data_IF_287062326995
#
_entry.id   IF_287062326995
#
_cell.length_a   1.000
_cell.length_b   1.000
_cell.length_c   1.000
_cell.angle_alpha   90.00
_cell.angle_beta   90.00
_cell.angle_gamma   90.00
#
_symmetry.space_group_name_H-M   'P 1'
#
loop_
_entity.id
_entity.type
_entity.pdbx_description
1 polymer ?
#
# COMPACT_ATOMS: atom_id res chain seq x y z
N UNK A 1 -19.71 15.00 1.68
CA UNK A 1 -19.47 13.72 0.83
C UNK A 1 -19.29 14.25 -0.82
N UNK A 2 -18.34 14.09 -1.96
CA UNK A 2 -18.40 14.83 -2.69
C UNK A 2 -19.41 13.67 -3.97
N UNK A 3 -19.51 14.71 -4.86
CA UNK A 3 -20.18 13.41 -6.22
C UNK A 3 -18.84 13.21 -7.24
N UNK A 4 -18.84 12.16 -7.80
CA UNK A 4 -17.93 11.54 -8.61
C UNK A 4 -17.35 12.20 -9.28
N UNK A 5 -17.76 13.26 -9.95
CA UNK A 5 -17.10 14.76 -10.77
C UNK A 5 -16.54 15.29 -9.89
N UNK A 6 -16.37 15.81 -8.90
CA UNK A 6 -15.56 16.28 -7.53
C UNK A 6 -14.30 15.56 -7.80
N UNK A 7 -14.75 13.88 -7.21
CA UNK A 7 -13.50 13.29 -6.81
C UNK A 7 -12.50 13.40 -8.12
N UNK A 8 -13.25 12.89 -9.44
CA UNK A 8 -12.30 13.06 -10.90
C UNK A 8 -11.46 13.93 -10.70
N UNK A 9 -12.28 15.15 -10.49
CA UNK A 9 -11.13 16.79 -10.91
C UNK A 9 -10.64 16.59 -9.81
N UNK A 10 -11.05 16.17 -8.61
CA UNK A 10 -9.49 16.20 -8.02
C UNK A 10 -8.57 15.10 -7.89
N UNK A 11 -8.77 14.02 -8.61
CA UNK A 11 -7.68 13.15 -8.91
C UNK A 11 -6.80 13.69 -9.75
N UNK A 12 -7.32 14.47 -10.68
CA UNK A 12 -6.70 15.45 -12.10
C UNK A 12 -5.53 16.24 -11.67
N UNK A 13 -6.36 16.96 -10.62
CA UNK A 13 -5.44 18.04 -10.21
C UNK A 13 -4.45 17.61 -9.56
N UNK A 14 -4.25 16.39 -8.25
CA UNK A 14 -3.26 16.08 -7.59
C UNK A 14 -2.60 15.14 -8.82
N UNK A 15 -2.97 15.10 -9.80
CA UNK A 15 -1.90 14.00 -10.83
C UNK A 15 -1.10 15.42 -11.34
N UNK A 16 -1.82 16.40 -12.16
CA UNK A 16 -1.36 17.74 -12.22
C UNK A 16 0.15 17.99 -11.37
N UNK A 17 -0.72 18.32 -10.09
CA UNK A 17 0.43 18.56 -9.49
C UNK A 17 1.75 17.44 -8.86
N UNK A 18 1.10 16.47 -9.27
CA UNK A 18 2.76 15.81 -9.31
C UNK A 18 3.01 16.16 -9.88
N UNK A 19 3.00 15.98 -11.37
CA UNK A 19 3.61 16.14 -12.68
C UNK A 19 4.79 18.17 -12.36
N UNK A 20 4.19 18.33 -11.37
CA UNK A 20 4.62 20.11 -11.39
C UNK A 20 5.83 19.92 -10.14
N UNK A 21 5.93 18.79 -9.48
CA UNK A 21 6.28 18.56 -8.14
C UNK A 21 6.07 19.53 -7.20
N UNK A 22 4.54 19.97 -7.04
CA UNK A 22 3.90 20.36 -5.86
C UNK A 22 3.54 19.87 -4.90
N UNK A 23 3.88 18.89 -3.95
CA UNK A 23 4.03 17.94 -3.36
C UNK A 23 3.17 18.37 -2.07
N UNK A 24 3.68 19.35 -0.90
CA UNK A 24 3.23 20.12 -0.41
C UNK A 24 1.24 20.65 -0.93
N UNK A 25 1.34 21.37 -2.09
CA UNK A 25 -0.22 21.24 -2.56
C UNK A 25 -1.28 20.03 -2.57
N UNK A 26 -0.55 19.33 -2.72
CA UNK A 26 -1.03 18.27 -2.72
C UNK A 26 -1.53 17.71 -1.26
N UNK A 27 -0.86 17.66 0.04
CA UNK A 27 -0.90 17.18 1.30
C UNK A 27 -2.38 18.39 1.16
N UNK A 28 -2.48 19.38 0.79
CA UNK A 28 -3.48 20.95 1.21
C UNK A 28 -5.10 20.42 0.29
N UNK A 29 -5.16 19.70 -0.84
CA UNK A 29 -5.69 18.82 -1.36
C UNK A 29 -6.70 17.70 -0.44
N UNK A 30 -5.77 16.46 0.16
CA UNK A 30 -6.31 15.75 0.86
C UNK A 30 -7.04 15.94 2.27
N UNK A 31 -5.94 17.09 2.72
CA UNK A 31 -6.27 17.04 4.00
C UNK A 31 -7.74 17.96 4.45
N UNK A 32 -8.83 18.45 4.10
CA UNK A 32 -10.14 18.74 4.41
C UNK A 32 -10.94 17.34 3.70
N UNK A 33 -10.48 16.07 3.02
CA UNK A 33 -11.52 15.26 2.95
C UNK A 33 -12.55 14.38 3.90
N UNK A 34 -13.62 14.61 3.35
CA UNK A 34 -13.92 13.38 4.29
C UNK A 34 -13.30 12.00 4.32
N UNK A 35 -13.18 10.82 5.13
CA UNK A 35 -12.47 9.61 5.11
C UNK A 35 -12.79 8.71 3.66
N UNK A 36 -14.47 9.07 3.57
CA UNK A 36 -14.45 8.27 2.41
C UNK A 36 -14.35 8.86 1.13
N UNK A 37 -14.84 10.26 0.88
CA UNK A 37 -14.14 11.37 -0.30
C UNK A 37 -12.31 10.70 -0.36
N UNK A 38 -11.68 10.78 0.98
CA UNK A 38 -10.24 10.48 0.53
C UNK A 38 -9.60 9.06 -0.16
N UNK A 39 -10.60 8.14 0.66
CA UNK A 39 -10.43 6.93 -0.07
C UNK A 39 -10.63 6.95 -1.74
N UNK A 40 -11.78 7.42 -2.22
CA UNK A 40 -11.78 7.49 -3.37
C UNK A 40 -10.89 8.23 -4.43
N UNK A 41 -10.18 9.27 -3.40
CA UNK A 41 -8.85 10.12 -4.06
C UNK A 41 -7.72 9.03 -4.61
N UNK A 42 -7.68 8.84 -3.22
CA UNK A 42 -6.08 7.47 -2.81
C UNK A 42 -5.99 6.51 -3.73
N UNK A 43 -6.82 6.69 -5.13
CA UNK A 43 -6.68 5.36 -5.63
C UNK A 43 -5.57 5.37 -6.45
N UNK A 44 -4.51 4.86 -6.42
CA UNK A 44 -3.40 4.47 -7.55
C UNK A 44 -3.99 4.67 -8.88
N UNK A 45 -4.63 3.53 -9.71
CA UNK A 45 -4.72 3.46 -10.97
C UNK A 45 -5.17 5.41 -11.88
N UNK A 46 -5.73 5.89 -11.21
CA UNK A 46 -6.15 7.26 -11.57
C UNK A 46 -5.16 8.55 -11.25
N UNK A 47 -4.34 8.23 -10.50
CA UNK A 47 -3.50 9.05 -10.21
C UNK A 47 -2.15 9.16 -11.13
N UNK A 48 -1.88 7.65 -11.10
CA UNK A 48 -0.56 7.25 -11.79
C UNK A 48 -1.12 5.91 -13.38
N UNK A 49 -0.39 6.34 -13.96
CA UNK A 49 -0.72 5.57 -15.16
C UNK A 49 0.61 4.58 -15.40
N UNK A 50 0.70 3.54 -15.05
CA UNK A 50 2.40 2.78 -15.20
C UNK A 50 1.95 2.33 -16.78
N UNK A 51 1.01 2.66 -17.61
CA UNK A 51 1.05 2.28 -18.78
C UNK A 51 1.99 3.28 -19.99
N UNK A 52 1.62 4.92 -19.59
CA UNK A 52 1.88 5.67 -19.91
C UNK A 52 3.70 6.66 -18.98
N UNK A 53 3.48 6.31 -17.73
CA UNK A 53 4.41 6.88 -17.15
C UNK A 53 6.08 5.98 -16.94
N UNK A 54 5.68 4.69 -17.39
CA UNK A 54 6.83 3.98 -17.22
C UNK A 54 6.89 3.54 -15.17
N UNK A 55 7.42 2.39 -14.75
CA UNK A 55 7.09 2.07 -13.36
C UNK A 55 8.31 2.78 -12.40
N UNK A 56 9.39 3.25 -13.15
CA UNK A 56 10.45 3.83 -12.63
C UNK A 56 10.34 5.04 -12.56
N UNK A 57 9.85 5.50 -13.28
CA UNK A 57 9.54 7.31 -13.21
C UNK A 57 8.16 7.52 -11.72
N UNK A 58 6.77 6.96 -11.48
CA UNK A 58 6.41 6.38 -10.48
C UNK A 58 6.95 6.37 -9.77
N UNK A 59 8.13 4.75 -9.07
CA UNK A 59 8.84 5.21 -7.71
C UNK A 59 9.99 6.41 -7.55
N UNK A 60 10.11 6.97 -8.70
CA UNK A 60 11.27 8.00 -8.68
C UNK A 60 9.81 9.52 -8.34
N UNK A 61 8.95 9.27 -8.74
CA UNK A 61 7.82 10.55 -7.77
C UNK A 61 7.51 10.36 -6.61
N UNK A 62 7.34 9.06 -6.38
CA UNK A 62 6.91 9.24 -4.86
C UNK A 62 8.06 9.13 -3.76
N UNK A 63 9.34 8.73 -4.21
CA UNK A 63 10.52 8.90 -3.68
C UNK A 63 10.53 10.12 -3.12
N UNK A 64 10.78 11.12 -4.29
CA UNK A 64 10.91 12.76 -4.44
C UNK A 64 9.68 13.04 -3.05
N UNK A 65 8.40 12.97 -3.41
CA UNK A 65 7.48 13.07 -2.24
C UNK A 65 7.47 13.04 -1.06
N UNK A 66 8.07 11.60 -1.14
CA UNK A 66 7.97 11.15 0.41
C UNK A 66 9.03 12.04 1.25
N UNK A 67 10.60 12.44 0.53
CA UNK A 67 11.68 13.30 0.85
C UNK A 67 10.78 14.83 1.37
N UNK A 68 10.51 15.18 0.44
CA UNK A 68 9.91 16.57 0.34
C UNK A 68 8.53 16.81 1.36
N UNK A 69 8.36 15.71 1.86
CA UNK A 69 7.08 15.40 2.92
C UNK A 69 7.26 14.43 4.15
N UNK A 70 8.34 14.48 4.55
CA UNK A 70 8.60 13.05 5.08
C UNK A 70 7.72 12.91 6.54
N UNK A 71 6.66 13.99 6.69
CA UNK A 71 5.66 13.53 7.81
C UNK A 71 4.55 13.20 7.17
N UNK A 72 3.94 13.33 5.84
CA UNK A 72 2.83 12.99 5.35
C UNK A 72 3.11 11.16 5.01
N UNK A 73 1.54 10.51 5.52
CA UNK A 73 1.57 9.14 4.93
C UNK A 73 0.74 9.07 3.64
N UNK A 74 0.61 10.00 2.78
CA UNK A 74 -0.03 9.91 1.62
C UNK A 74 0.75 8.98 0.51
N UNK A 75 2.45 9.65 0.51
CA UNK A 75 2.95 8.98 -0.39
C UNK A 75 3.68 7.41 0.26
N UNK A 76 3.31 7.17 1.20
CA UNK A 76 3.11 5.10 1.61
C UNK A 76 2.05 4.57 1.20
N UNK A 77 0.95 5.24 1.03
CA UNK A 77 -0.27 4.89 0.33
C UNK A 77 0.38 4.55 -0.98
N UNK A 78 0.51 5.15 -1.71
CA UNK A 78 0.80 5.27 -3.12
C UNK A 78 1.83 4.00 -3.20
N UNK A 79 2.95 4.06 -2.81
CA UNK A 79 3.78 3.13 -2.43
C UNK A 79 3.35 1.72 -2.07
N UNK A 80 2.30 1.10 -1.08
CA UNK A 80 1.82 0.28 -0.80
C UNK A 80 0.71 0.01 -2.13
N UNK A 81 0.53 0.78 -3.11
CA UNK A 81 -0.72 0.59 -4.23
C UNK A 81 -0.15 0.21 -5.46
N UNK A 82 1.43 0.80 -5.46
CA UNK A 82 2.16 0.27 -6.75
C UNK A 82 2.39 -1.29 -6.69
N UNK A 83 2.90 -1.56 -5.17
CA UNK A 83 3.29 -2.70 -5.29
C UNK A 83 2.75 -3.70 -5.18
N UNK A 84 1.47 -3.25 -4.66
CA UNK A 84 -0.09 -4.52 -4.72
C UNK A 84 -0.57 -4.64 -6.00
N UNK A 85 -0.47 -3.38 -6.95
CA UNK A 85 -0.83 -3.90 -8.33
C UNK A 85 0.29 -4.83 -8.97
N UNK A 86 1.41 -4.66 -8.36
CA UNK A 86 2.87 -5.39 -9.07
C UNK A 86 2.49 -6.93 -8.57
N UNK A 87 2.16 -7.07 -7.08
CA UNK A 87 2.09 -8.70 -6.68
C UNK A 87 0.99 -8.98 -7.52
N UNK A 88 0.16 -8.32 -7.74
CA UNK A 88 -1.59 -8.83 -8.18
C UNK A 88 -0.85 -8.70 -9.92
N UNK A 89 0.19 -8.24 -10.35
CA UNK A 89 0.13 -8.70 -11.75
C UNK A 89 1.06 -9.99 -12.17
N UNK A 90 1.91 -10.07 -11.24
CA UNK A 90 3.20 -11.08 -11.14
C UNK A 90 1.99 -12.91 -11.25
N UNK A 91 1.47 -12.38 -10.03
CA UNK A 91 0.29 -14.30 -9.60
C UNK A 91 -0.49 -14.02 -11.19
N UNK A 92 -0.52 -13.20 -12.38
CA UNK A 92 -1.26 -13.71 -13.23
C UNK A 92 -2.56 -13.35 -13.06
N UNK A 93 -3.01 -11.89 -14.17
CA UNK A 93 -4.09 -11.92 -14.48
C UNK A 93 -4.52 -12.82 -15.33
N UNK A 94 -5.93 -13.53 -14.84
CA UNK A 94 -6.72 -14.45 -15.81
C UNK A 94 -6.19 -15.66 -16.47
N UNK A 95 -5.14 -16.50 -15.93
CA UNK A 95 -5.51 -18.45 -16.14
C UNK A 95 -4.09 -18.86 -15.20
N UNK A 96 -5.46 -19.35 -14.19
CA UNK A 96 -4.89 -20.27 -13.67
C UNK A 96 -4.23 -21.22 -13.70
N UNK A 97 -4.09 -21.87 -14.81
CA UNK A 97 -2.62 -22.64 -15.56
C UNK A 97 -1.31 -22.86 -15.53
N UNK A 98 -0.88 -21.82 -15.65
CA UNK A 98 0.80 -21.61 -15.35
C UNK A 98 1.05 -20.34 -14.48
N UNK A 99 1.38 -20.13 -13.37
CA UNK A 99 1.74 -19.27 -12.31
C UNK A 99 3.20 -19.86 -12.62
N UNK A 100 4.33 -19.84 -13.14
CA UNK A 100 5.67 -19.78 -12.40
C UNK A 100 6.20 -19.61 -11.80
N UNK A 101 7.41 -20.42 -11.34
CA UNK A 101 8.10 -20.43 -9.81
C UNK A 101 8.75 -18.98 -9.73
N UNK A 102 9.60 -18.25 -10.63
CA UNK A 102 9.56 -17.08 -11.13
C UNK A 102 8.51 -16.26 -10.46
N UNK A 103 7.71 -16.14 -10.95
CA UNK A 103 5.93 -15.17 -10.94
C UNK A 103 5.85 -15.17 -9.45
N UNK A 104 5.88 -16.62 -8.76
CA UNK A 104 5.50 -16.80 -7.96
C UNK A 104 6.58 -15.96 -6.94
N UNK A 105 8.20 -16.54 -7.12
CA UNK A 105 8.92 -15.30 -5.91
C UNK A 105 8.84 -13.64 -6.25
N UNK A 106 8.26 -13.55 -7.58
CA UNK A 106 8.26 -11.81 -7.72
C UNK A 106 6.85 -11.58 -6.85
N UNK A 107 6.27 -12.54 -7.22
CA UNK A 107 4.68 -12.02 -6.67
C UNK A 107 5.46 -12.10 -4.66
N UNK A 108 5.84 -12.76 -4.28
CA UNK A 108 6.12 -12.66 -2.56
C UNK A 108 7.01 -11.18 -2.45
N UNK A 109 7.81 -11.19 -2.80
CA UNK A 109 9.06 -10.00 -3.27
C UNK A 109 7.94 -8.82 -3.29
N UNK A 110 7.46 -8.46 -4.17
CA UNK A 110 6.30 -7.42 -4.41
C UNK A 110 5.81 -6.98 -3.27
N UNK A 111 4.66 -8.46 -2.68
CA UNK A 111 4.02 -8.59 -1.78
C UNK A 111 4.60 -8.14 -0.47
N UNK A 112 5.91 -8.03 -0.12
CA UNK A 112 7.29 -8.30 1.27
C UNK A 112 6.71 -6.20 1.03
N UNK A 113 7.54 -5.67 -0.02
CA UNK A 113 7.52 -4.32 -0.47
C UNK A 113 5.93 -3.82 -0.37
N UNK A 114 4.76 -4.11 -0.69
CA UNK A 114 3.51 -3.84 -0.23
C UNK A 114 3.17 -3.39 1.28
N UNK A 115 3.58 -5.10 1.78
CA UNK A 115 3.14 -4.64 3.03
C UNK A 115 4.37 -3.82 4.48
N UNK A 116 5.31 -3.64 3.92
CA UNK A 116 6.21 -2.70 4.84
C UNK A 116 5.54 -1.41 4.33
N UNK A 117 4.90 -0.85 3.21
CA UNK A 117 4.68 0.19 2.84
C UNK A 117 3.12 0.60 3.66
N UNK A 118 2.57 -0.34 3.27
CA UNK A 118 1.01 -0.30 4.19
C UNK A 118 1.11 0.08 5.44
N UNK A 119 2.10 -1.23 6.43
CA UNK A 119 2.08 -0.80 7.55
C UNK A 119 3.18 0.83 7.92
N UNK A 120 3.89 0.61 7.66
CA UNK A 120 4.89 2.49 7.57
C UNK A 120 3.73 3.39 7.12
N UNK A 121 2.61 3.12 6.25
CA UNK A 121 1.48 4.30 6.11
C UNK A 121 0.75 4.15 7.39
N UNK A 122 0.19 3.07 8.47
CA UNK A 122 -0.19 3.01 9.53
C UNK A 122 0.63 3.40 10.65
N UNK A 123 2.13 3.77 10.49
CA UNK A 123 2.93 3.99 11.75
C UNK A 123 2.70 6.10 11.94
N UNK A 124 2.84 6.30 10.47
CA UNK A 124 2.18 7.75 10.73
C UNK A 124 0.73 8.20 10.68
N UNK A 125 -0.26 7.29 10.20
CA UNK A 125 -1.56 7.46 10.15
C UNK A 125 -2.36 6.27 11.32
N UNK A 126 -2.29 5.54 12.10
CA UNK A 126 -2.93 4.37 12.86
C UNK A 126 -4.14 4.49 12.26
N UNK A 127 -5.24 5.16 11.82
CA UNK A 127 -6.51 5.27 11.22
C UNK A 127 -6.59 5.08 10.00
N UNK A 128 -5.37 5.09 9.41
CA UNK A 128 -5.75 5.37 7.92
C UNK A 128 -6.92 3.73 7.30
N UNK A 129 -7.61 4.15 7.56
CA UNK A 129 -8.54 2.99 6.83
C UNK A 129 -8.22 2.70 5.26
N UNK A 130 -7.82 3.30 4.17
CA UNK A 130 -7.48 2.76 3.24
C UNK A 130 -6.42 1.99 3.27
N UNK A 131 -5.05 2.29 4.37
CA UNK A 131 -4.44 1.12 4.36
C UNK A 131 -4.49 -0.18 5.03
N UNK A 132 -5.72 -0.48 5.90
CA UNK A 132 -5.97 -1.33 6.43
C UNK A 132 -7.03 -2.29 5.60
N UNK A 133 -7.56 -1.73 4.75
CA UNK A 133 -8.13 -2.30 3.45
C UNK A 133 -7.41 -2.97 2.48
N UNK A 134 -6.17 -2.14 2.15
CA UNK A 134 -5.42 -2.99 1.47
C UNK A 134 -4.69 -4.53 2.13
N UNK A 135 -4.38 -4.14 3.30
CA UNK A 135 -3.91 -5.23 4.09
C UNK A 135 -4.81 -6.55 3.91
N UNK A 136 -6.37 -5.99 3.93
CA UNK A 136 -6.88 -7.41 4.16
C UNK A 136 -6.95 -7.71 2.91
N UNK A 137 -7.51 -6.99 1.82
CA UNK A 137 -7.34 -7.48 0.22
C UNK A 137 -5.92 -8.64 0.31
N UNK A 138 -5.13 -8.01 0.63
CA UNK A 138 -3.28 -8.53 0.06
C UNK A 138 -3.50 -9.78 0.67
N UNK A 139 -3.50 -10.24 2.15
CA UNK A 139 -3.24 -11.10 3.08
C UNK A 139 -4.54 -12.30 2.30
N UNK A 140 -5.74 -11.95 1.89
CA UNK A 140 -6.41 -12.80 1.44
C UNK A 140 -6.11 -13.31 -0.51
N UNK A 141 -5.51 -12.36 -0.90
CA UNK A 141 -5.21 -12.49 -2.04
C UNK A 141 -3.80 -13.44 -2.07
N UNK A 142 -2.79 -12.37 -1.30
CA UNK A 142 -0.89 -13.14 -1.34
C UNK A 142 -0.99 -13.61 -0.28
N UNK A 143 -1.18 -13.60 0.69
CA UNK A 143 -1.40 -14.16 2.02
C UNK A 143 -0.37 -13.04 2.33
N UNK A 144 -0.13 -13.62 3.99
CA UNK A 144 1.23 -12.91 4.89
C UNK A 144 2.49 -12.93 3.89
N UNK A 145 3.62 -11.88 4.45
CA UNK A 145 4.64 -12.38 4.47
C UNK A 145 5.26 -13.27 5.78
N UNK A 146 6.37 -13.91 5.88
CA UNK A 146 6.87 -14.36 6.27
C UNK A 146 7.72 -13.50 7.79
N UNK A 147 8.42 -12.28 7.23
CA UNK A 147 9.06 -11.32 8.61
C UNK A 147 7.96 -10.92 9.00
N UNK A 148 6.53 -11.10 8.47
CA UNK A 148 5.52 -10.11 9.63
C UNK A 148 5.19 -11.15 10.82
N UNK A 149 5.41 -10.74 11.99
CA UNK A 149 5.18 -11.05 12.99
C UNK A 149 4.60 -9.98 14.12
N UNK A 150 3.39 -10.27 14.60
CA UNK A 150 2.70 -9.43 15.50
C UNK A 150 2.68 -9.20 17.31
N UNK A 151 4.50 -9.22 17.41
CA UNK A 151 4.44 -9.13 18.78
C UNK A 151 4.17 -7.54 18.84
N UNK A 152 3.23 -7.67 20.00
CA UNK A 152 2.60 -5.95 20.93
C UNK A 152 3.76 -5.21 21.10
N UNK A 153 4.86 -5.85 21.58
CA UNK A 153 6.03 -5.16 22.62
C UNK A 153 7.34 -5.02 21.89
N UNK A 154 7.47 -4.81 20.29
CA UNK A 154 8.82 -4.48 19.61
C UNK A 154 8.22 -4.24 17.83
N UNK A 155 8.74 -2.89 17.57
CA UNK A 155 9.15 -2.46 16.78
C UNK A 155 8.96 -3.76 15.48
N UNK A 156 8.25 -3.68 14.26
CA UNK A 156 8.41 -4.92 13.22
C UNK A 156 9.71 -4.72 12.50
N UNK A 157 10.31 -5.84 12.91
CA UNK A 157 11.64 -5.84 11.69
C UNK A 157 11.38 -6.00 10.81
N UNK A 158 11.81 -5.15 9.57
CA UNK A 158 11.62 -5.88 7.88
C UNK A 158 12.88 -6.43 7.25
N UNK A 159 12.77 -7.52 6.68
CA UNK A 159 13.68 -8.19 6.75
C UNK A 159 13.85 -8.75 5.13
N UNK A 160 14.39 -8.46 4.14
CA UNK A 160 14.79 -9.25 2.96
C UNK A 160 15.77 -10.37 3.01
N UNK A 161 16.12 -10.86 3.83
CA UNK A 161 17.35 -11.70 3.84
C UNK A 161 17.38 -13.14 3.74
N UNK A 162 15.91 -13.58 3.63
CA UNK A 162 15.21 -14.84 2.86
C UNK A 162 14.97 -14.78 1.56
N UNK A 163 15.36 -13.32 0.74
CA UNK A 163 15.29 -13.23 -1.03
C UNK A 163 16.30 -14.02 -1.30
N UNK A 164 15.92 -14.84 -2.50
CA UNK A 164 16.86 -15.36 -3.60
C UNK A 164 17.13 -14.70 -4.07
N UNK A 165 18.37 -14.87 -5.63
CA UNK A 165 18.32 -14.28 -6.28
C UNK A 165 17.50 -13.72 -7.28
N UNK A 166 16.21 -14.21 -7.85
CA UNK A 166 15.28 -14.10 -8.53
C UNK A 166 14.71 -12.87 -8.07
N UNK A 167 14.48 -12.74 -6.82
CA UNK A 167 13.65 -11.87 -6.04
C UNK A 167 14.57 -10.78 -5.42
N UNK A 168 15.68 -10.98 -5.85
CA UNK A 168 16.89 -9.82 -5.83
C UNK A 168 16.92 -9.18 -7.08
N UNK A 169 17.09 -9.74 -7.97
CA UNK A 169 17.02 -9.29 -9.78
C UNK A 169 15.62 -8.69 -9.69
N UNK A 170 15.06 -9.41 -9.83
CA UNK A 170 13.14 -8.25 -10.03
C UNK A 170 13.01 -7.16 -8.81
N UNK A 171 13.32 -6.95 -7.82
CA UNK A 171 13.50 -5.85 -7.26
C UNK A 171 14.70 -5.13 -7.40
N UNK A 172 15.74 -5.19 -7.42
CA UNK A 172 16.72 -4.52 -8.48
C UNK A 172 15.81 -4.45 -10.09
N UNK A 173 15.07 -4.76 -10.04
CA UNK A 173 14.66 -4.28 -11.74
C UNK A 173 14.24 -2.82 -12.09
N UNK A 174 13.64 -2.72 -10.46
CA UNK A 174 13.34 -0.48 -10.59
C UNK A 174 14.51 -0.46 -10.21
N UNK A 175 15.00 0.42 -10.99
CA UNK A 175 16.07 1.12 -10.70
C UNK A 175 16.46 2.45 -9.86
N UNK A 176 15.54 2.74 -9.58
CA UNK A 176 15.01 4.43 -8.51
C UNK A 176 14.51 3.36 -7.66
N UNK A 177 14.48 2.39 -7.40
CA UNK A 177 13.73 2.05 -6.24
C UNK A 177 14.76 1.38 -5.17
N UNK A 178 15.10 1.90 -4.03
CA UNK A 178 15.96 1.25 -3.02
C UNK A 178 15.13 0.53 -2.15
N UNK A 179 15.44 -0.85 -1.69
CA UNK A 179 15.08 -1.55 -1.01
C UNK A 179 15.09 -0.78 0.64
N UNK A 180 13.45 -0.40 1.12
CA UNK A 180 13.63 0.39 2.46
C UNK A 180 14.48 -0.60 3.56
N UNK A 181 14.68 -0.10 4.45
CA UNK A 181 15.49 -0.55 5.69
C UNK A 181 15.11 -0.13 6.63
N UNK A 182 15.37 -0.68 8.21
CA UNK A 182 14.45 0.00 8.84
C UNK A 182 13.36 -0.89 9.76
N UNK A 183 13.48 -0.70 10.94
CA UNK A 183 12.23 -1.05 11.88
C UNK A 183 10.70 -0.42 11.23
N UNK A 184 9.45 -0.65 11.65
CA UNK A 184 7.87 -0.39 11.61
C UNK A 184 8.10 -0.28 13.33
N UNK A 185 7.64 1.08 13.35
CA UNK A 185 7.28 1.65 14.83
C UNK A 185 5.57 1.12 14.80
N UNK A 186 4.73 0.52 14.28
CA UNK A 186 3.40 0.23 14.80
C UNK A 186 2.58 -0.23 15.88
N UNK A 187 1.75 0.16 16.30
CA UNK A 187 1.34 -0.39 17.77
C UNK A 187 0.10 -1.13 17.61
N UNK A 188 -0.09 -2.49 16.72
CA UNK A 188 -0.84 -3.38 16.85
C UNK A 188 -1.22 -4.59 17.46
N UNK A 189 -2.12 -4.81 18.08
CA UNK A 189 -3.01 -5.16 19.09
C UNK A 189 -2.58 -6.88 18.69
N UNK A 190 -2.08 -7.88 18.96
CA UNK A 190 -1.98 -9.09 18.73
C UNK A 190 -3.14 -10.08 18.63
N UNK A 191 -3.03 -11.36 17.60
CA UNK A 191 -4.12 -11.67 16.80
C UNK A 191 -4.62 -12.64 17.80
N UNK A 192 -5.44 -12.82 18.20
CA UNK A 192 -6.93 -14.23 18.98
C UNK A 192 -6.56 -14.95 17.80
N UNK A 193 -6.56 -16.39 18.62
CA UNK A 193 -6.70 -17.80 17.88
C UNK A 193 -7.51 -17.34 16.97
N UNK A 194 -8.41 -17.11 16.75
CA UNK A 194 -9.40 -16.69 15.49
C UNK A 194 -8.61 -16.16 14.18
N UNK A 195 -7.95 -15.07 14.82
CA UNK A 195 -7.23 -13.84 13.85
C UNK A 195 -6.16 -14.57 13.16
N UNK A 196 -5.44 -15.65 13.87
CA UNK A 196 -3.76 -16.35 13.59
C UNK A 196 -4.64 -17.37 12.49
N UNK A 197 -5.33 -18.10 12.56
CA UNK A 197 -6.16 -19.21 11.81
C UNK A 197 -6.55 -18.55 10.45
N UNK A 198 -6.73 -17.25 10.62
CA UNK A 198 -7.89 -16.43 9.40
C UNK A 198 -7.30 -14.67 9.58
N UNK A 199 -6.09 -14.68 9.01
CA UNK A 199 -5.14 -12.71 8.88
C UNK A 199 -5.99 -12.23 8.32
N UNK A 200 -7.45 -12.26 7.27
CA UNK A 200 -8.04 -11.72 6.57
C UNK A 200 -8.87 -10.60 7.92
N UNK A 201 -9.68 -11.59 8.64
CA UNK A 201 -10.12 -11.34 10.26
C UNK A 201 -9.74 -10.07 10.69
N UNK A 202 -7.95 -10.46 11.25
CA UNK A 202 -7.31 -9.25 11.86
C UNK A 202 -7.54 -7.95 11.34
N UNK A 203 -7.72 -7.92 9.94
CA UNK A 203 -7.50 -6.70 9.47
C UNK A 203 -8.94 -6.07 9.27
N UNK A 204 -10.43 -6.89 9.09
CA UNK A 204 -11.01 -6.46 8.93
C UNK A 204 -11.85 -6.11 10.45
N UNK A 205 -10.99 -7.07 11.98
CA UNK A 205 -11.20 -6.06 13.20
C UNK A 205 -11.19 -4.94 13.24
N UNK A 206 -9.64 -4.70 12.31
CA UNK A 206 -8.80 -3.49 12.80
C UNK A 206 -9.77 -2.48 11.79
N UNK A 207 -10.32 -2.50 10.86
CA UNK A 207 -11.31 -1.34 10.10
C UNK A 207 -12.43 -0.84 10.90
N UNK A 208 -13.42 -2.38 11.45
CA UNK A 208 -14.51 -1.94 12.10
C UNK A 208 -13.98 -0.69 13.48
N UNK A 209 -12.43 -1.45 13.87
CA UNK A 209 -12.70 -0.67 15.17
C UNK A 209 -12.10 0.88 14.85
N UNK A 210 -11.36 1.59 13.64
CA UNK A 210 -11.57 2.69 13.97
C UNK A 210 -12.58 3.42 12.17
N UNK A 211 -13.50 2.34 12.06
CA UNK A 211 -14.61 2.93 11.12
C UNK A 211 -15.35 2.03 11.62
N UNK A 212 -16.58 1.91 12.49
CA UNK A 212 -17.69 1.45 12.85
C UNK A 212 -18.82 1.21 11.55
N UNK A 213 -19.25 2.14 11.29
CA UNK A 213 -19.91 2.25 10.23
C UNK A 213 -19.49 1.55 8.63
N UNK A 214 -18.54 1.51 8.71
CA UNK A 214 -17.63 0.87 7.59
C UNK A 214 -18.17 -0.40 6.53
N UNK A 215 -19.29 -1.05 7.47
CA UNK A 215 -20.22 -2.31 6.73
C UNK A 215 -21.90 -1.79 6.85
N UNK A 216 -22.10 -1.13 7.00
CA UNK A 216 -23.30 -0.23 7.28
C UNK A 216 -23.88 0.73 5.87
N UNK A 217 -23.99 -0.07 4.81
CA UNK A 217 -24.49 0.16 3.85
C UNK A 217 -25.94 1.01 4.11
N UNK A 218 -26.00 2.26 4.14
CA UNK A 218 -27.10 3.08 4.16
C UNK A 218 -27.47 2.72 2.71
N UNK A 219 -29.10 2.30 2.84
CA UNK A 219 -29.96 1.94 1.62
C UNK A 219 -30.19 3.24 1.01
#
# INVERSE_FOLDING_TARGET
MQSLVEIYDLQQQVKEKISQKKYQDIEALFAPLSRKDLQNVLQFPFIFNSQVEGLDSILSQLQEWQQETPHSYYPYVFFASFWFITAANQRGKQTIDRVTPAQRQNCSAANDQFFYWALKTLEFNPQCETAYTMLLEASGYFGMPEWLDFLVTKPIRYSCESYNEEAVKFVSSFTTYSIPHGSININLPSPSEEEERFIPLYWLRRILAIAPDHMIQEK
#
